data_IF_836329908773
#
_entry.id   IF_836329908773
#
_cell.length_a   1.000
_cell.length_b   1.000
_cell.length_c   1.000
_cell.angle_alpha   90.00
_cell.angle_beta   90.00
_cell.angle_gamma   90.00
#
_symmetry.space_group_name_H-M   'P 1'
#
loop_
_entity.id
_entity.type
_entity.pdbx_description
1 polymer ?
#
# COMPACT_ATOMS: atom_id res chain seq x y z
N UNK A 1 17.42 30.58 7.35
CA UNK A 1 17.91 29.34 7.06
C UNK A 1 18.71 29.83 5.71
N UNK A 2 19.97 29.80 5.16
CA UNK A 2 20.08 29.39 3.34
C UNK A 2 19.50 28.19 2.98
N UNK A 3 19.36 28.82 1.82
CA UNK A 3 18.64 27.66 0.61
C UNK A 3 19.44 26.25 0.80
N UNK A 4 20.90 26.23 1.03
CA UNK A 4 21.44 24.93 1.14
C UNK A 4 21.23 24.29 2.32
N UNK A 5 20.74 25.23 3.50
CA UNK A 5 20.50 24.60 5.22
C UNK A 5 19.48 24.02 4.97
N UNK A 6 18.35 24.39 4.08
CA UNK A 6 16.87 23.81 3.69
C UNK A 6 16.82 22.52 2.95
N UNK A 7 17.98 22.39 2.35
CA UNK A 7 17.72 21.42 0.82
C UNK A 7 18.32 19.96 1.95
N UNK A 8 19.39 20.43 2.51
CA UNK A 8 20.20 19.69 3.85
C UNK A 8 19.28 19.09 4.39
N UNK A 9 18.32 19.93 5.04
CA UNK A 9 17.53 19.09 6.17
C UNK A 9 16.16 18.90 5.39
N UNK A 10 15.79 18.82 4.29
CA UNK A 10 14.50 18.32 3.56
C UNK A 10 15.00 16.89 3.04
N UNK A 11 16.22 16.48 2.67
CA UNK A 11 17.02 15.23 2.47
C UNK A 11 17.10 14.99 3.65
N UNK A 12 17.86 14.58 4.64
CA UNK A 12 17.79 14.12 5.56
C UNK A 12 16.63 13.67 6.30
N UNK A 13 15.42 14.96 6.35
CA UNK A 13 14.16 14.43 6.71
C UNK A 13 13.65 13.13 5.48
N UNK A 14 14.09 12.95 4.40
CA UNK A 14 13.58 12.03 3.51
C UNK A 14 14.38 10.65 3.44
N UNK A 15 15.59 11.01 3.79
CA UNK A 15 16.55 9.70 4.16
C UNK A 15 15.68 9.28 5.25
N UNK A 16 15.39 9.62 6.75
CA UNK A 16 14.85 9.13 7.62
C UNK A 16 13.57 8.36 7.19
N UNK A 17 12.63 9.08 6.09
CA UNK A 17 11.08 8.65 6.06
C UNK A 17 11.33 7.79 5.31
N UNK A 18 12.18 8.05 4.33
CA UNK A 18 11.95 6.71 2.67
C UNK A 18 13.17 5.55 2.98
N UNK A 19 14.27 5.60 3.37
CA UNK A 19 14.79 4.11 3.58
C UNK A 19 15.11 4.31 4.81
N UNK A 20 15.06 4.74 6.08
CA UNK A 20 15.16 4.46 7.72
C UNK A 20 14.21 3.78 7.82
N UNK A 21 13.01 4.13 7.76
CA UNK A 21 11.93 3.97 7.87
C UNK A 21 11.06 3.15 7.55
N UNK A 22 11.13 3.56 5.89
CA UNK A 22 10.35 2.42 5.12
C UNK A 22 8.94 3.06 4.43
N UNK A 23 8.59 1.46 4.27
CA UNK A 23 6.93 1.83 3.46
C UNK A 23 6.30 2.75 4.93
N UNK A 24 5.00 3.13 5.29
CA UNK A 24 4.02 3.45 6.29
C UNK A 24 3.07 3.33 6.34
N UNK A 25 2.73 2.19 5.85
CA UNK A 25 1.45 1.94 5.63
C UNK A 25 0.04 1.68 6.95
N UNK A 26 -1.30 2.70 6.89
CA UNK A 26 -1.81 2.94 7.75
C UNK A 26 -1.96 1.71 8.92
N UNK A 27 -2.12 1.76 9.89
CA UNK A 27 -1.60 1.10 10.95
C UNK A 27 -0.45 0.23 11.41
N UNK A 28 0.86 0.78 10.71
CA UNK A 28 1.65 -0.24 10.28
C UNK A 28 2.89 0.84 11.69
N UNK A 29 3.62 -0.54 12.44
CA UNK A 29 4.74 0.50 13.36
C UNK A 29 5.95 1.32 12.84
N UNK A 30 5.90 0.90 11.59
CA UNK A 30 7.09 1.98 10.58
C UNK A 30 6.05 3.44 10.49
N UNK A 31 4.75 3.50 10.33
CA UNK A 31 3.85 4.84 10.74
C UNK A 31 3.91 5.20 11.73
N UNK A 32 4.29 4.45 13.05
CA UNK A 32 3.98 4.75 13.85
C UNK A 32 5.44 5.44 14.18
N UNK A 33 6.50 4.74 14.04
CA UNK A 33 7.53 5.27 14.31
C UNK A 33 7.98 6.68 13.61
N UNK A 34 7.08 7.03 12.33
CA UNK A 34 6.94 8.09 11.61
C UNK A 34 6.46 9.68 11.99
N UNK A 35 5.16 8.91 12.83
CA UNK A 35 4.62 10.07 13.54
C UNK A 35 5.24 10.57 14.95
N UNK A 36 6.00 9.48 15.46
CA UNK A 36 7.11 10.03 16.51
C UNK A 36 8.35 10.82 16.33
N UNK A 37 8.82 10.46 14.95
CA UNK A 37 9.71 11.30 14.13
C UNK A 37 9.64 12.58 14.10
N UNK A 38 8.00 12.57 13.65
CA UNK A 38 7.65 14.17 12.88
C UNK A 38 7.65 14.70 14.75
N UNK A 39 7.10 14.21 15.74
CA UNK A 39 7.07 14.85 16.76
C UNK A 39 8.30 15.36 17.70
N UNK A 40 8.86 14.52 17.60
CA UNK A 40 10.83 15.20 18.36
C UNK A 40 11.12 15.61 16.74
N UNK A 41 11.21 16.06 16.04
CA UNK A 41 11.56 16.84 15.01
C UNK A 41 10.65 18.25 14.81
N UNK A 42 9.26 18.40 15.18
CA UNK A 42 9.34 19.59 15.68
C UNK A 42 9.28 20.03 17.05
N UNK A 43 9.09 19.13 18.21
CA UNK A 43 9.39 19.82 19.52
C UNK A 43 10.98 19.87 19.73
N UNK A 44 11.56 19.66 18.56
CA UNK A 44 13.55 20.10 18.94
C UNK A 44 13.57 21.27 18.35
N UNK A 45 12.38 22.22 17.58
CA UNK A 45 12.26 23.36 17.08
C UNK A 45 11.33 24.47 17.99
N UNK A 46 10.99 23.78 19.02
CA UNK A 46 10.68 25.08 20.15
C UNK A 46 8.92 24.43 20.03
N UNK A 47 8.25 23.62 19.16
CA UNK A 47 7.09 23.84 18.99
C UNK A 47 6.27 22.72 19.76
N UNK A 48 4.97 23.48 20.59
CA UNK A 48 4.06 22.15 20.99
C UNK A 48 3.45 21.38 19.72
N UNK A 49 3.58 20.33 20.39
CA UNK A 49 2.89 19.03 19.85
C UNK A 49 1.63 18.69 20.71
N UNK A 50 0.61 18.15 19.54
CA UNK A 50 -0.30 17.00 19.92
C UNK A 50 -0.69 15.70 19.13
N UNK A 51 -0.32 15.04 19.27
CA UNK A 51 -1.44 13.82 18.48
C UNK A 51 -2.65 13.27 18.44
N UNK A 52 -3.35 12.93 17.67
CA UNK A 52 -4.25 12.60 17.35
C UNK A 52 -4.45 11.13 17.19
N UNK A 53 -4.94 10.19 18.12
CA UNK A 53 -4.83 8.69 18.00
C UNK A 53 -6.08 8.09 16.58
N UNK A 54 -5.96 7.68 16.07
CA UNK A 54 -6.71 6.77 15.43
C UNK A 54 -6.75 4.73 15.58
N UNK A 55 -8.28 5.05 15.54
CA UNK A 55 -7.88 2.87 16.24
C UNK A 55 -8.28 2.03 14.48
N UNK A 56 -6.94 1.95 14.12
CA UNK A 56 -6.86 1.23 12.91
C UNK A 56 -5.86 -0.55 13.05
N UNK A 57 -6.59 -1.17 11.86
CA UNK A 57 -5.89 -2.23 11.71
C UNK A 57 -4.51 -2.35 10.95
N UNK A 58 -3.83 -2.72 11.41
CA UNK A 58 -2.17 -2.89 11.12
C UNK A 58 -2.34 -4.59 9.79
N UNK A 59 -2.82 -4.01 8.79
CA UNK A 59 -3.05 -4.93 7.41
C UNK A 59 -1.89 -5.73 7.62
N UNK A 60 -1.66 -6.86 7.90
CA UNK A 60 -0.77 -7.74 7.30
C UNK A 60 -1.34 -9.11 6.29
N UNK A 61 -0.18 -9.24 5.42
CA UNK A 61 -0.26 -10.27 4.54
C UNK A 61 0.76 -11.14 4.05
N UNK A 62 0.51 -12.48 4.23
CA UNK A 62 1.41 -13.85 3.78
C UNK A 62 1.66 -13.70 2.20
N UNK A 63 1.87 -12.70 1.41
CA UNK A 63 1.92 -12.93 0.24
C UNK A 63 0.76 -13.25 -0.75
N UNK A 64 0.88 -14.02 -1.82
CA UNK A 64 0.17 -14.27 -2.67
C UNK A 64 1.09 -15.16 -3.61
N UNK A 65 0.32 -16.40 -4.12
CA UNK A 65 0.55 -17.13 -5.32
C UNK A 65 -0.57 -17.54 -6.58
N UNK A 66 -0.33 -16.83 -7.61
CA UNK A 66 -0.92 -17.54 -9.17
C UNK A 66 -0.21 -18.35 -9.98
N UNK A 67 -0.98 -19.54 -9.84
CA UNK A 67 -0.29 -20.15 -10.96
C UNK A 67 -1.60 -20.01 -12.14
N UNK A 68 -1.02 -20.33 -13.45
CA UNK A 68 -2.07 -20.96 -15.06
C UNK A 68 -0.96 -21.69 -15.89
N UNK A 69 -1.79 -22.94 -16.04
CA UNK A 69 -1.11 -23.74 -16.99
C UNK A 69 0.21 -24.08 -16.77
N UNK A 70 0.69 -24.04 -15.57
CA UNK A 70 1.71 -24.73 -15.08
C UNK A 70 3.00 -23.15 -14.62
N UNK A 71 2.50 -22.24 -15.28
CA UNK A 71 3.36 -21.06 -15.46
C UNK A 71 3.05 -20.04 -13.86
N UNK A 72 3.85 -19.83 -13.38
CA UNK A 72 3.39 -19.34 -11.76
C UNK A 72 3.97 -17.38 -12.67
N UNK A 73 2.98 -16.58 -11.94
CA UNK A 73 3.24 -15.26 -11.62
C UNK A 73 3.03 -14.34 -10.48
N UNK A 74 3.98 -13.03 -10.30
CA UNK A 74 4.03 -12.32 -9.44
C UNK A 74 2.50 -11.75 -9.26
N UNK A 75 2.21 -12.16 -8.24
CA UNK A 75 1.01 -11.19 -7.49
C UNK A 75 1.38 -10.72 -5.91
N UNK A 76 0.45 -9.68 -5.78
CA UNK A 76 0.49 -9.05 -4.70
C UNK A 76 -0.82 -9.24 -3.94
N UNK A 77 -0.89 -9.41 -2.90
CA UNK A 77 -1.99 -9.15 -2.18
C UNK A 77 -2.69 -7.82 -1.94
N UNK A 78 -3.82 -7.30 -2.88
CA UNK A 78 -4.65 -6.14 -1.99
C UNK A 78 -4.56 -5.52 -0.94
N UNK A 79 -4.05 -4.63 -0.36
CA UNK A 79 -4.80 -4.10 0.97
C UNK A 79 -6.08 -4.23 1.11
N UNK A 80 -6.49 -5.21 2.64
CA UNK A 80 -7.51 -5.12 3.30
C UNK A 80 -8.42 -6.54 2.32
N UNK A 81 -7.65 -7.15 0.98
CA UNK A 81 -8.13 -8.41 1.21
C UNK A 81 -8.13 -9.32 2.00
N UNK A 82 -9.26 -10.22 2.14
CA UNK A 82 -9.27 -11.57 2.28
C UNK A 82 -8.70 -12.68 1.85
N UNK A 83 -7.59 -13.32 2.64
CA UNK A 83 -6.77 -14.60 2.28
C UNK A 83 -7.82 -15.39 1.33
N UNK A 84 -7.30 -16.56 -0.12
CA UNK A 84 -8.16 -17.34 -0.34
C UNK A 84 -7.27 -18.38 -0.84
N UNK A 85 -8.16 -19.82 -0.89
CA UNK A 85 -7.57 -20.79 -1.64
C UNK A 85 -8.05 -21.53 -2.46
N UNK A 86 -7.73 -20.77 -3.86
CA UNK A 86 -8.90 -21.14 -5.07
C UNK A 86 -8.36 -21.78 -6.10
N UNK A 87 -9.26 -22.09 -6.95
CA UNK A 87 -8.79 -22.75 -8.03
C UNK A 87 -10.02 -23.11 -9.54
N UNK A 88 -10.08 -22.46 -10.54
CA UNK A 88 -11.06 -22.50 -11.21
C UNK A 88 -11.06 -21.69 -12.63
N UNK A 89 -12.20 -21.46 -13.63
CA UNK A 89 -11.51 -20.57 -15.00
C UNK A 89 -11.22 -19.76 -14.95
N UNK A 90 -10.51 -18.85 -15.45
CA UNK A 90 -9.73 -17.22 -15.37
C UNK A 90 -10.91 -16.98 -16.50
N UNK A 91 -11.72 -15.67 -16.05
CA UNK A 91 -12.23 -15.08 -16.85
C UNK A 91 -11.55 -13.17 -17.22
N UNK A 92 -11.82 -13.31 -18.50
CA UNK A 92 -10.71 -12.03 -18.70
C UNK A 92 -11.55 -11.08 -19.17
N UNK A 93 -11.33 -9.84 -18.48
CA UNK A 93 -12.85 -8.60 -19.07
C UNK A 93 -11.95 -7.46 -19.16
N UNK A 94 -12.32 -6.43 -19.54
CA UNK A 94 -11.55 -5.38 -20.45
C UNK A 94 -12.67 -3.72 -19.83
N UNK A 95 -13.37 -4.04 -19.71
CA UNK A 95 -14.34 -2.65 -19.07
C UNK A 95 -15.45 -3.04 -18.04
N UNK A 96 -16.39 -1.83 -17.97
CA UNK A 96 -17.21 -2.32 -16.89
C UNK A 96 -18.48 -3.10 -17.31
N UNK A 97 -18.62 -2.41 -18.28
CA UNK A 97 -20.13 -2.58 -19.24
C UNK A 97 -19.58 -4.61 -19.45
N UNK A 98 -18.80 -5.17 -19.74
CA UNK A 98 -18.12 -6.54 -19.64
C UNK A 98 -18.50 -6.83 -18.57
N UNK A 99 -17.66 -6.71 -17.63
CA UNK A 99 -17.61 -6.66 -16.40
C UNK A 99 -19.44 -6.94 -16.02
N UNK A 100 -20.12 -6.30 -16.46
CA UNK A 100 -21.58 -6.48 -15.77
C UNK A 100 -22.60 -7.45 -16.29
N UNK A 101 -21.74 -7.67 -17.88
CA UNK A 101 -22.42 -8.62 -18.79
C UNK A 101 -21.87 -9.96 -18.73
N UNK A 102 -21.18 -10.05 -18.20
CA UNK A 102 -20.77 -11.37 -17.66
C UNK A 102 -21.02 -12.25 -16.45
N UNK A 103 -21.33 -13.52 -16.80
CA UNK A 103 -21.47 -14.27 -15.64
C UNK A 103 -19.66 -15.12 -15.64
N UNK A 104 -19.57 -14.67 -13.95
CA UNK A 104 -18.25 -14.74 -13.58
C UNK A 104 -19.15 -15.85 -12.15
N UNK A 105 -19.93 -16.11 -11.92
CA UNK A 105 -19.97 -16.95 -10.83
C UNK A 105 -19.17 -18.30 -10.40
N UNK A 106 -18.25 -18.79 -9.47
CA UNK A 106 -17.42 -19.46 -9.44
C UNK A 106 -16.12 -19.25 -10.11
N UNK A 107 -15.84 -18.16 -10.98
CA UNK A 107 -14.35 -17.84 -11.53
C UNK A 107 -14.22 -16.99 -11.41
N UNK A 108 -12.44 -17.12 -11.76
CA UNK A 108 -11.35 -16.54 -11.25
C UNK A 108 -11.62 -14.92 -12.33
N UNK A 109 -11.75 -13.48 -11.90
CA UNK A 109 -11.51 -12.60 -12.88
C UNK A 109 -10.05 -12.34 -12.86
N UNK A 110 -9.93 -11.64 -14.20
CA UNK A 110 -8.96 -11.08 -15.20
C UNK A 110 -9.19 -9.17 -15.09
N UNK A 111 -9.17 -8.90 -14.72
CA UNK A 111 -9.27 -7.63 -14.84
C UNK A 111 -8.05 -6.68 -15.73
N UNK A 112 -8.16 -6.26 -17.05
CA UNK A 112 -7.48 -6.04 -18.15
C UNK A 112 -7.86 -4.29 -18.54
N UNK A 113 -7.09 -3.72 -19.76
CA UNK A 113 -7.38 -2.67 -20.72
C UNK A 113 -7.86 -1.32 -19.16
N UNK A 114 -9.13 -0.86 -19.97
CA UNK A 114 -9.76 0.22 -19.57
C UNK A 114 -10.32 0.10 -17.79
N UNK A 115 -10.66 -0.83 -17.69
CA UNK A 115 -11.23 -1.28 -16.24
C UNK A 115 -9.96 -1.22 -15.37
N UNK A 116 -8.67 -1.28 -15.66
CA UNK A 116 -7.44 -1.24 -14.76
C UNK A 116 -6.50 -0.26 -15.11
N UNK A 117 -6.92 0.84 -15.98
CA UNK A 117 -6.43 1.54 -16.48
C UNK A 117 -5.97 2.73 -15.58
N UNK A 118 -6.26 2.48 -14.20
CA UNK A 118 -5.60 3.45 -13.09
C UNK A 118 -4.93 3.25 -12.08
#
# INVERSE_FOLDING_TARGET
MKREEIIEKATAHLQQLCTVIGERRVGSEANRVASRYAEKVLTGQGWQTRTTLLEVIDWQDEGATVACQGRKFAVFPSPYSLGCSVTGELTAVSSMEQLSATDISDKIVLLHGEIAAQ
#
